data_IF_015590530825
#
_entry.id   IF_015590530825
#
_cell.length_a   1.000
_cell.length_b   1.000
_cell.length_c   1.000
_cell.angle_alpha   90.00
_cell.angle_beta   90.00
_cell.angle_gamma   90.00
#
_symmetry.space_group_name_H-M   'P 1'
#
loop_
_entity.id
_entity.type
_entity.pdbx_description
1 polymer ?
#
# COMPACT_ATOMS: atom_id res chain seq x y z
N UNK A 1 -16.79 -3.26 -8.58
CA UNK A 1 -17.27 -2.70 -6.61
C UNK A 1 -15.62 -2.82 -6.21
N UNK A 2 -15.74 -1.58 -5.96
CA UNK A 2 -14.37 -1.34 -5.21
C UNK A 2 -14.11 -2.08 -3.75
N UNK A 3 -12.74 -2.66 -3.30
CA UNK A 3 -12.40 -3.40 -2.27
C UNK A 3 -11.38 -2.51 -1.25
N UNK A 4 -11.83 -2.84 0.00
CA UNK A 4 -10.79 -2.20 0.14
C UNK A 4 -9.32 -3.61 0.73
N UNK A 5 -8.24 -3.03 0.56
CA UNK A 5 -6.86 -4.60 1.24
C UNK A 5 -6.58 -3.63 2.29
N UNK A 6 -6.18 -4.61 3.76
CA UNK A 6 -5.54 -4.75 4.72
C UNK A 6 -4.68 -5.09 4.66
N UNK A 7 -3.39 -3.90 4.86
CA UNK A 7 -1.73 -4.09 4.80
C UNK A 7 -1.13 -3.62 5.51
N UNK A 8 -0.40 -4.46 6.22
CA UNK A 8 0.71 -3.70 7.25
C UNK A 8 2.11 -3.07 6.53
N UNK A 9 2.27 -1.72 6.86
CA UNK A 9 3.15 -1.12 6.32
C UNK A 9 3.84 -0.52 7.59
N UNK A 10 5.72 -0.68 7.03
CA UNK A 10 6.69 -0.53 8.34
C UNK A 10 6.63 1.17 8.58
N UNK A 11 7.00 1.65 9.56
CA UNK A 11 7.09 3.42 9.65
C UNK A 11 7.88 4.15 9.00
N UNK A 12 8.73 4.00 8.43
CA UNK A 12 9.54 4.79 7.38
C UNK A 12 9.36 4.70 6.37
N UNK A 13 8.32 4.02 5.69
CA UNK A 13 7.19 4.11 4.58
C UNK A 13 5.80 4.56 4.78
N UNK A 14 5.49 4.25 5.77
CA UNK A 14 4.20 5.09 6.29
C UNK A 14 4.30 6.65 6.32
N UNK A 15 5.27 6.66 7.04
CA UNK A 15 6.06 8.64 6.96
C UNK A 15 6.28 8.73 5.62
N UNK A 16 6.84 8.11 4.72
CA UNK A 16 7.11 8.56 3.37
C UNK A 16 5.42 9.53 2.30
N UNK A 17 4.60 7.93 2.48
CA UNK A 17 3.33 8.15 2.41
C UNK A 17 2.78 9.68 2.70
N UNK A 18 2.88 9.58 4.25
CA UNK A 18 2.34 10.79 4.44
C UNK A 18 2.87 11.61 4.38
N UNK A 19 3.96 12.12 4.06
CA UNK A 19 4.81 13.34 3.25
C UNK A 19 4.56 13.37 1.86
N UNK A 20 4.56 12.51 1.01
CA UNK A 20 4.48 13.00 0.02
C UNK A 20 5.61 12.25 -0.88
N UNK A 21 6.46 11.98 -0.36
CA UNK A 21 7.78 11.37 -1.01
C UNK A 21 7.69 9.93 -1.79
N UNK A 22 6.85 8.93 -0.63
CA UNK A 22 6.00 7.83 -1.59
C UNK A 22 4.60 7.29 -1.94
N UNK A 23 4.73 7.52 -3.41
CA UNK A 23 3.53 7.80 -4.23
C UNK A 23 3.03 6.46 -4.78
N UNK A 24 3.54 5.18 -4.04
CA UNK A 24 3.64 3.76 -4.68
C UNK A 24 3.72 2.76 -4.04
N UNK A 25 2.77 1.52 -3.77
CA UNK A 25 3.09 -0.03 -3.25
C UNK A 25 3.88 -0.83 -4.22
N UNK A 26 4.76 -1.84 -3.52
CA UNK A 26 4.93 -2.89 -4.52
C UNK A 26 4.68 -3.81 -3.21
N UNK A 27 3.74 -5.00 -3.96
CA UNK A 27 3.16 -5.79 -3.18
C UNK A 27 3.36 -7.09 -3.99
N UNK A 28 3.40 -8.44 -3.13
CA UNK A 28 2.93 -9.17 -3.99
C UNK A 28 1.60 -9.72 -4.73
N UNK A 29 1.55 -9.94 -5.73
CA UNK A 29 0.25 -10.00 -6.72
C UNK A 29 -0.72 -11.12 -6.08
N UNK A 30 -0.95 -11.34 -4.97
CA UNK A 30 -1.41 -12.54 -4.05
C UNK A 30 -2.81 -12.16 -3.66
N UNK A 31 -3.21 -11.22 -4.09
CA UNK A 31 -4.77 -10.76 -4.16
C UNK A 31 -4.90 -9.76 -5.51
N UNK A 32 -6.38 -9.76 -5.40
CA UNK A 32 -6.70 -9.36 -6.67
C UNK A 32 -6.95 -7.38 -6.24
N UNK A 33 -6.10 -6.73 -6.54
CA UNK A 33 -5.77 -5.18 -6.75
C UNK A 33 -6.25 -4.81 -8.05
N UNK A 34 -7.21 -4.05 -7.94
CA UNK A 34 -7.78 -3.04 -9.28
C UNK A 34 -7.55 -1.83 -8.69
N UNK A 35 -7.40 -1.20 -10.20
CA UNK A 35 -7.43 0.32 -10.34
C UNK A 35 -8.61 0.94 -9.59
N UNK A 36 -8.98 2.29 -8.51
CA UNK A 36 -9.97 2.64 -7.83
C UNK A 36 -10.23 1.78 -6.57
N UNK A 37 -9.59 0.88 -5.91
CA UNK A 37 -9.56 -0.31 -4.66
C UNK A 37 -8.87 0.98 -3.81
N UNK A 38 -9.18 0.19 -2.83
CA UNK A 38 -8.29 1.46 -1.45
C UNK A 38 -7.05 0.94 -1.10
N UNK A 39 -6.54 0.61 -0.28
CA UNK A 39 -5.70 -0.23 0.56
C UNK A 39 -5.56 0.72 2.26
N UNK A 40 -5.81 -0.19 3.03
CA UNK A 40 -5.94 0.54 4.49
C UNK A 40 -4.84 -0.30 4.81
N UNK A 41 -3.74 1.25 5.04
CA UNK A 41 -2.33 0.68 5.63
C UNK A 41 -2.25 0.93 7.30
N UNK A 42 -1.85 0.00 7.53
CA UNK A 42 -2.16 -0.01 9.16
C UNK A 42 -0.44 -0.41 9.47
N UNK A 43 0.10 1.22 9.88
CA UNK A 43 1.27 0.72 10.90
C UNK A 43 1.60 -0.35 11.54
N UNK A 44 3.02 -0.94 11.16
CA UNK A 44 3.11 -1.92 12.11
C UNK A 44 5.06 -1.99 12.17
N UNK A 45 5.18 -2.14 13.53
CA UNK A 45 6.59 -1.58 13.87
C UNK A 45 7.02 -2.99 14.14
N UNK A 46 8.36 -3.51 13.41
CA UNK A 46 8.68 -4.57 13.02
C UNK A 46 9.43 -5.45 14.22
N UNK A 47 10.16 -4.03 15.54
CA UNK A 47 10.98 -4.44 16.35
C UNK A 47 10.22 -4.94 17.35
N UNK A 48 8.63 -4.32 17.60
CA UNK A 48 8.30 -5.01 18.64
C UNK A 48 7.20 -5.83 18.06
N UNK A 49 6.70 -6.18 16.64
CA UNK A 49 5.91 -6.77 16.22
C UNK A 49 4.49 -6.96 16.83
N UNK A 50 4.28 -5.30 16.65
CA UNK A 50 2.77 -5.13 16.83
C UNK A 50 2.46 -3.45 16.31
N UNK A 51 0.87 -3.44 15.86
CA UNK A 51 0.29 -2.23 15.37
C UNK A 51 0.91 -0.83 16.60
N UNK A 52 0.99 0.10 15.48
CA UNK A 52 1.06 1.36 16.57
C UNK A 52 -0.44 2.14 16.33
N UNK A 53 -0.84 1.66 16.14
CA UNK A 53 -2.91 2.82 16.35
C UNK A 53 -2.26 3.50 15.48
N UNK A 54 -1.52 3.82 14.09
CA UNK A 54 -1.42 4.91 13.11
C UNK A 54 -2.08 3.93 11.89
N UNK A 55 -2.64 4.69 11.12
CA UNK A 55 -3.56 3.91 9.79
C UNK A 55 -3.99 5.23 8.71
N UNK A 56 -3.95 4.73 7.86
CA UNK A 56 -3.67 5.90 6.48
C UNK A 56 -4.96 5.07 5.38
N UNK A 57 -5.52 5.66 4.88
CA UNK A 57 -6.21 5.10 3.54
C UNK A 57 -5.89 5.78 2.32
N UNK A 58 -5.33 4.86 1.53
CA UNK A 58 -4.60 5.67 0.13
C UNK A 58 -5.66 4.82 -1.32
N UNK A 59 -5.71 5.15 -1.93
CA UNK A 59 -6.39 4.91 -3.30
C UNK A 59 -5.31 4.42 -4.68
N UNK A 60 -5.59 3.14 -5.41
CA UNK A 60 -4.98 2.84 -6.27
C UNK A 60 -5.25 3.32 -7.57
N UNK A 61 -4.64 4.16 -7.89
CA UNK A 61 -4.28 4.76 -9.77
C UNK A 61 -3.89 4.27 -10.73
N UNK A 62 -3.35 3.08 -10.56
CA UNK A 62 -2.60 2.60 -11.96
C UNK A 62 -1.61 1.41 -11.16
N UNK A 63 -1.34 0.14 -12.02
CA UNK A 63 -1.16 -1.03 -11.85
C UNK A 63 -0.07 -1.33 -12.86
N UNK A 64 1.11 -1.89 -12.37
CA UNK A 64 1.90 -2.46 -13.43
C UNK A 64 2.35 -3.72 -12.43
N UNK A 65 2.06 -5.06 -13.68
CA UNK A 65 2.52 -6.18 -13.29
C UNK A 65 2.59 -6.61 -14.10
N UNK A 66 3.15 -7.76 -14.22
CA UNK A 66 4.08 -8.90 -15.81
C UNK A 66 5.33 -8.79 -15.78
N UNK A 67 6.21 -8.70 -16.83
CA UNK A 67 7.44 -8.84 -17.14
C UNK A 67 8.30 -7.69 -17.06
N UNK A 68 7.00 -6.07 -16.72
CA UNK A 68 8.14 -5.20 -16.15
C UNK A 68 8.20 -4.77 -15.15
N UNK A 69 8.11 -5.50 -14.18
CA UNK A 69 8.22 -5.94 -12.65
C UNK A 69 8.53 -7.59 -11.77
N UNK A 70 9.05 -7.08 -10.84
CA UNK A 70 9.16 -8.44 -10.59
C UNK A 70 8.71 -9.55 -10.42
N UNK A 71 8.69 -10.37 -11.01
CA UNK A 71 7.90 -11.59 -11.49
C UNK A 71 7.18 -12.23 -9.62
N UNK A 72 5.97 -11.82 -10.13
CA UNK A 72 4.83 -12.14 -8.73
C UNK A 72 4.58 -11.21 -8.31
N UNK A 73 5.00 -10.27 -8.18
CA UNK A 73 4.41 -8.81 -7.82
C UNK A 73 4.31 -7.73 -8.82
N UNK A 74 3.36 -6.73 -8.10
CA UNK A 74 2.34 -5.97 -8.72
C UNK A 74 3.09 -4.35 -8.22
N UNK A 75 3.71 -2.98 -9.20
CA UNK A 75 3.53 -2.11 -8.84
C UNK A 75 2.13 -1.10 -8.56
N UNK A 76 2.08 -0.32 -7.78
CA UNK A 76 0.38 0.35 -7.69
C UNK A 76 0.94 1.89 -7.52
N UNK A 77 0.51 2.16 -8.03
CA UNK A 77 -0.02 4.06 -7.87
C UNK A 77 -0.92 4.23 -6.85
N UNK A 78 -0.39 5.15 -5.99
CA UNK A 78 -1.31 5.07 -4.99
C UNK A 78 -1.54 6.76 -4.39
N UNK A 79 -2.86 7.64 -3.83
CA UNK A 79 -3.39 8.55 -3.57
C UNK A 79 -3.09 8.55 -2.37
N UNK A 80 -2.96 9.30 -1.72
CA UNK A 80 -3.62 9.42 0.14
C UNK A 80 -4.99 9.99 0.24
N UNK A 81 -5.61 9.39 0.70
CA UNK A 81 -7.27 9.74 0.76
C UNK A 81 -7.25 10.35 2.23
N UNK A 82 -7.07 9.33 3.53
CA UNK A 82 -7.79 10.15 4.54
C UNK A 82 -6.08 9.11 5.42
N UNK A 83 -5.57 10.07 6.98
CA UNK A 83 -4.89 9.36 7.87
C UNK A 83 -5.29 9.75 9.17
#
# INVERSE_FOLDING_TARGET
MTQTHELKIWPEYYNAILDGRKKFELRKADRNFKVGDYIHLKEWEPLNEKYTEREALVRITYILEGQHVIPGYCLMSIELEDY
#
